data_IF_761785110433
#
_entry.id   IF_761785110433
#
_cell.length_a   1.000
_cell.length_b   1.000
_cell.length_c   1.000
_cell.angle_alpha   90.00
_cell.angle_beta   90.00
_cell.angle_gamma   90.00
#
_symmetry.space_group_name_H-M   'P 1'
#
loop_
_entity.id
_entity.type
_entity.pdbx_description
1 polymer ?
#
# COMPACT_ATOMS: atom_id res chain seq x y z
N UNK A 1 88.60 58.05 -65.94
CA UNK A 1 87.74 57.47 -66.60
C UNK A 1 87.27 55.99 -65.99
N UNK A 2 88.35 55.73 -65.76
CA UNK A 2 87.89 54.03 -64.79
C UNK A 2 87.30 54.34 -63.59
N UNK A 3 87.91 55.15 -62.86
CA UNK A 3 87.54 55.20 -61.48
C UNK A 3 86.30 55.98 -61.29
N UNK A 4 85.72 56.46 -62.48
CA UNK A 4 84.32 56.95 -62.68
C UNK A 4 83.68 56.46 -62.75
N UNK A 5 83.55 54.90 -63.64
CA UNK A 5 82.81 54.36 -63.93
C UNK A 5 82.73 52.92 -62.52
N UNK A 6 84.32 53.19 -61.98
CA UNK A 6 84.06 51.79 -60.50
C UNK A 6 82.92 52.28 -59.50
N UNK A 7 83.03 53.88 -59.58
CA UNK A 7 81.91 54.47 -58.54
C UNK A 7 80.64 54.82 -58.52
N UNK A 8 80.48 54.08 -59.86
CA UNK A 8 78.86 54.57 -60.78
C UNK A 8 78.62 53.42 -60.26
N UNK A 9 79.10 51.73 -60.70
CA UNK A 9 79.03 50.98 -60.49
C UNK A 9 78.53 50.43 -59.30
N UNK A 10 79.44 51.05 -58.46
CA UNK A 10 79.39 50.48 -56.80
C UNK A 10 78.20 51.50 -56.30
N UNK A 11 78.11 52.87 -56.81
CA UNK A 11 76.88 53.05 -56.29
C UNK A 11 75.35 52.54 -57.05
N UNK A 12 75.60 52.38 -58.06
CA UNK A 12 74.56 51.04 -58.58
C UNK A 12 74.41 49.94 -57.81
N UNK A 13 75.39 49.50 -57.41
CA UNK A 13 75.23 48.39 -56.58
C UNK A 13 74.60 48.79 -55.33
N UNK A 14 75.25 49.29 -54.51
CA UNK A 14 74.51 49.99 -53.24
C UNK A 14 72.98 50.64 -53.69
N UNK A 15 72.71 50.84 -54.79
CA UNK A 15 71.40 51.27 -55.08
C UNK A 15 70.48 49.98 -55.06
N UNK A 16 70.72 48.85 -55.80
CA UNK A 16 70.65 47.81 -56.00
C UNK A 16 70.02 47.22 -55.01
N UNK A 17 70.88 46.55 -53.99
CA UNK A 17 71.27 46.10 -52.30
C UNK A 17 69.94 46.99 -51.93
N UNK A 18 69.92 48.45 -51.66
CA UNK A 18 69.04 49.17 -51.07
C UNK A 18 67.57 49.20 -51.25
N UNK A 19 67.25 48.71 -52.58
CA UNK A 19 66.13 48.92 -53.26
C UNK A 19 65.45 47.94 -53.44
N UNK A 20 66.04 47.02 -53.57
CA UNK A 20 65.81 45.23 -53.46
C UNK A 20 65.95 44.15 -52.92
N UNK A 21 67.31 44.60 -51.60
CA UNK A 21 67.07 43.77 -50.64
C UNK A 21 66.91 44.63 -48.92
N UNK A 22 67.39 45.55 -48.84
CA UNK A 22 67.41 46.21 -47.73
C UNK A 22 65.85 46.56 -47.37
N UNK A 23 65.33 47.86 -48.46
CA UNK A 23 64.04 48.34 -48.26
C UNK A 23 62.84 46.87 -48.45
N UNK A 24 63.09 45.79 -49.13
CA UNK A 24 62.17 45.17 -48.73
C UNK A 24 62.03 44.20 -47.34
N UNK A 25 63.25 44.02 -46.72
CA UNK A 25 63.73 43.32 -45.70
C UNK A 25 62.95 44.60 -44.51
N UNK A 26 62.81 45.45 -44.23
CA UNK A 26 63.03 46.63 -43.86
C UNK A 26 61.40 46.67 -43.63
N UNK A 27 60.69 46.72 -44.39
CA UNK A 27 59.03 46.82 -44.71
C UNK A 27 58.73 45.59 -43.91
N UNK A 28 59.02 44.83 -44.11
CA UNK A 28 58.54 43.07 -43.84
C UNK A 28 58.09 43.06 -41.94
N UNK A 29 59.71 43.62 -41.61
CA UNK A 29 60.26 44.10 -40.39
C UNK A 29 59.45 44.96 -40.05
N UNK A 30 59.14 46.11 -40.43
CA UNK A 30 57.94 47.03 -39.63
C UNK A 30 56.87 46.31 -39.72
N UNK A 31 56.37 45.56 -40.52
CA UNK A 31 54.95 45.37 -40.50
C UNK A 31 54.91 43.73 -39.32
N UNK A 32 55.91 43.33 -39.50
CA UNK A 32 56.08 42.28 -38.33
C UNK A 32 55.54 43.00 -37.05
N UNK A 33 56.81 44.07 -36.82
CA UNK A 33 57.02 44.58 -35.48
C UNK A 33 55.24 45.21 -35.09
N UNK A 34 54.84 45.71 -36.35
CA UNK A 34 53.46 46.83 -35.82
C UNK A 34 52.39 45.81 -35.79
N UNK A 35 52.46 44.34 -36.01
CA UNK A 35 51.73 43.07 -35.90
C UNK A 35 51.77 42.55 -34.67
N UNK A 36 52.76 42.57 -34.07
CA UNK A 36 53.59 41.92 -33.00
C UNK A 36 53.10 43.27 -31.71
N UNK A 37 53.79 44.60 -31.84
CA UNK A 37 53.01 45.41 -30.62
C UNK A 37 51.61 45.79 -30.68
N UNK A 38 50.96 45.36 -32.00
CA UNK A 38 49.76 45.29 -31.29
C UNK A 38 48.67 44.05 -30.94
N UNK A 39 49.66 43.16 -31.02
CA UNK A 39 49.51 41.68 -29.80
C UNK A 39 49.60 42.24 -28.69
N UNK A 40 50.80 42.59 -28.06
CA UNK A 40 51.43 42.71 -27.06
C UNK A 40 50.76 44.02 -26.24
N UNK A 41 49.81 45.21 -26.84
CA UNK A 41 49.36 46.05 -26.18
C UNK A 41 47.28 45.69 -26.41
N UNK A 42 47.07 44.28 -26.80
CA UNK A 42 45.95 43.82 -27.02
C UNK A 42 44.71 44.27 -28.11
N UNK A 43 45.55 45.25 -28.95
CA UNK A 43 45.21 45.37 -29.91
C UNK A 43 44.97 44.22 -31.35
N UNK A 44 45.78 42.75 -30.86
CA UNK A 44 45.74 42.31 -31.68
C UNK A 44 44.85 41.76 -33.09
N UNK A 45 45.88 42.15 -34.57
CA UNK A 45 44.33 42.58 -35.66
C UNK A 45 45.43 41.13 -36.76
N UNK A 46 44.78 40.44 -36.44
CA UNK A 46 45.09 39.06 -37.25
C UNK A 46 44.81 39.28 -38.55
N UNK A 47 43.76 40.36 -39.42
CA UNK A 47 44.11 40.41 -40.65
C UNK A 47 45.01 40.96 -41.45
N UNK A 48 46.01 41.85 -40.88
CA UNK A 48 47.11 42.47 -41.16
C UNK A 48 47.79 41.57 -41.93
N UNK A 49 48.70 41.78 -42.99
CA UNK A 49 49.65 41.10 -44.00
C UNK A 49 50.80 41.99 -44.06
N UNK A 50 51.87 41.18 -44.14
CA UNK A 50 53.20 42.29 -44.31
C UNK A 50 53.18 42.05 -46.01
N UNK A 51 53.23 43.35 -46.33
CA UNK A 51 54.07 44.15 -47.75
C UNK A 51 54.68 43.15 -48.43
N UNK A 52 54.52 42.52 -49.94
CA UNK A 52 55.71 41.68 -50.12
C UNK A 52 56.12 42.46 -50.94
N UNK A 53 57.09 43.47 -51.31
CA UNK A 53 58.02 44.71 -51.75
C UNK A 53 59.14 43.79 -52.77
N UNK A 54 59.15 42.63 -52.88
CA UNK A 54 60.34 41.87 -54.09
C UNK A 54 59.82 40.62 -54.46
N UNK A 55 60.71 39.74 -55.69
CA UNK A 55 60.13 38.79 -56.17
C UNK A 55 60.96 37.64 -56.22
N UNK A 56 61.85 37.82 -54.74
CA UNK A 56 63.17 36.96 -54.61
C UNK A 56 61.95 36.26 -52.83
N UNK A 57 63.51 35.43 -52.62
CA UNK A 57 63.76 34.70 -51.29
C UNK A 57 62.80 35.57 -50.20
N UNK A 58 62.91 37.01 -50.28
CA UNK A 58 61.92 37.71 -49.39
C UNK A 58 60.70 37.87 -49.85
N UNK A 59 60.56 37.82 -50.79
CA UNK A 59 59.20 37.65 -51.22
C UNK A 59 58.50 36.51 -50.85
N UNK A 60 58.87 34.96 -50.78
CA UNK A 60 58.74 33.96 -50.20
C UNK A 60 58.51 33.47 -48.71
N UNK A 61 59.81 34.71 -48.01
CA UNK A 61 59.58 34.53 -46.80
C UNK A 61 58.32 35.63 -46.23
N UNK A 62 57.85 37.00 -46.75
CA UNK A 62 56.61 37.63 -46.82
C UNK A 62 55.41 36.49 -46.67
N UNK A 63 55.18 35.51 -47.55
CA UNK A 63 54.36 34.72 -48.22
C UNK A 63 53.78 33.90 -47.16
N UNK A 64 55.30 33.19 -46.69
CA UNK A 64 55.05 32.09 -45.48
C UNK A 64 54.58 32.73 -44.06
N UNK A 65 54.85 34.16 -43.95
CA UNK A 65 54.39 35.10 -42.65
C UNK A 65 52.76 34.97 -42.82
N UNK A 66 52.44 35.24 -44.14
CA UNK A 66 51.26 35.54 -44.35
C UNK A 66 49.79 34.86 -44.10
N UNK A 67 50.83 33.05 -44.96
CA UNK A 67 49.77 31.93 -44.74
C UNK A 67 50.07 31.54 -43.40
N UNK A 68 51.11 31.38 -42.61
CA UNK A 68 50.84 31.95 -40.96
C UNK A 68 50.03 32.15 -40.17
N UNK A 69 49.94 33.76 -40.90
CA UNK A 69 49.41 34.14 -39.96
C UNK A 69 47.34 33.91 -40.48
N UNK A 70 47.60 33.53 -41.72
CA UNK A 70 45.96 32.88 -42.52
C UNK A 70 45.76 32.00 -41.30
N UNK A 71 46.61 31.15 -41.04
CA UNK A 71 46.30 29.51 -40.31
C UNK A 71 45.98 29.86 -38.52
N UNK A 72 47.27 30.78 -38.12
CA UNK A 72 46.93 31.44 -37.01
C UNK A 72 45.26 32.20 -36.41
N UNK A 73 44.98 32.93 -37.55
CA UNK A 73 43.64 33.08 -37.46
C UNK A 73 42.47 32.33 -37.78
N UNK A 74 42.29 31.09 -38.31
CA UNK A 74 42.17 29.93 -38.65
C UNK A 74 41.44 29.39 -37.53
N UNK A 75 42.81 29.21 -36.73
CA UNK A 75 42.69 28.14 -35.22
C UNK A 75 42.24 29.34 -34.13
N UNK A 76 42.49 30.65 -34.03
CA UNK A 76 42.21 31.23 -32.74
C UNK A 76 40.15 31.84 -33.47
N UNK A 77 39.83 31.27 -34.55
CA UNK A 77 38.38 31.46 -34.86
C UNK A 77 37.65 30.07 -34.41
N UNK A 78 38.53 29.22 -34.62
CA UNK A 78 38.04 28.03 -34.42
C UNK A 78 38.10 27.70 -32.31
N UNK A 79 38.94 28.24 -31.74
CA UNK A 79 38.62 28.26 -30.31
C UNK A 79 38.09 29.39 -29.77
N UNK A 80 37.33 30.18 -30.76
CA UNK A 80 36.65 31.36 -30.17
C UNK A 80 34.98 30.77 -30.06
N UNK A 81 35.24 29.88 -31.19
CA UNK A 81 33.35 29.28 -31.66
C UNK A 81 33.48 27.85 -30.46
N UNK A 82 34.33 27.17 -30.20
CA UNK A 82 34.42 26.24 -29.34
C UNK A 82 34.20 26.62 -27.79
N UNK A 83 34.81 27.67 -27.79
CA UNK A 83 34.44 28.58 -26.09
C UNK A 83 32.93 29.28 -25.87
N UNK A 84 32.71 29.58 -27.19
CA UNK A 84 30.99 29.99 -26.89
C UNK A 84 30.08 28.29 -27.01
N UNK A 85 30.02 27.78 -27.62
CA UNK A 85 29.59 26.31 -27.75
C UNK A 85 29.68 25.73 -26.43
N UNK A 86 31.23 25.80 -25.77
CA UNK A 86 30.54 25.07 -24.25
C UNK A 86 30.72 26.55 -22.73
N UNK A 87 30.44 27.34 -23.24
CA UNK A 87 29.68 28.59 -22.41
C UNK A 87 28.16 28.08 -22.50
N UNK A 88 27.30 27.63 -23.52
CA UNK A 88 26.10 27.06 -23.86
C UNK A 88 26.26 25.63 -23.40
N UNK A 89 27.24 24.61 -23.82
CA UNK A 89 26.75 23.19 -22.90
C UNK A 89 26.70 23.89 -21.73
N UNK A 90 27.81 24.68 -20.77
CA UNK A 90 27.60 24.53 -19.11
C UNK A 90 26.56 24.96 -18.59
N UNK A 91 25.87 26.05 -19.80
CA UNK A 91 24.63 26.80 -19.20
C UNK A 91 23.68 25.46 -19.17
N UNK A 92 23.33 24.72 -20.13
CA UNK A 92 22.87 23.43 -20.59
C UNK A 92 22.57 22.60 -19.49
N UNK A 93 23.96 22.04 -19.03
CA UNK A 93 24.52 21.21 -18.06
C UNK A 93 23.69 21.78 -16.71
N UNK A 94 24.38 22.88 -16.17
CA UNK A 94 23.43 23.75 -15.18
C UNK A 94 22.26 23.49 -14.89
N UNK A 95 21.36 24.00 -15.84
CA UNK A 95 20.17 23.86 -16.02
C UNK A 95 19.71 22.15 -15.55
N UNK A 96 20.07 21.07 -16.19
CA UNK A 96 19.76 19.88 -15.97
C UNK A 96 20.48 19.32 -14.25
N UNK A 97 21.45 19.97 -14.40
CA UNK A 97 21.97 19.90 -12.86
C UNK A 97 21.03 20.37 -11.43
N UNK A 98 20.44 21.65 -11.73
CA UNK A 98 19.07 22.00 -11.10
C UNK A 98 18.05 21.18 -10.86
N UNK A 99 17.46 20.77 -12.56
CA UNK A 99 16.49 19.90 -12.16
C UNK A 99 16.62 18.69 -11.60
N UNK A 100 17.58 17.79 -11.77
CA UNK A 100 18.07 16.25 -11.42
C UNK A 100 17.77 16.69 -9.89
N UNK A 101 18.45 17.59 -9.36
CA UNK A 101 18.96 17.86 -7.67
C UNK A 101 17.23 18.05 -7.44
N UNK A 102 16.55 18.55 -7.90
CA UNK A 102 14.79 18.64 -7.31
C UNK A 102 14.21 17.39 -7.63
N UNK A 103 14.13 16.46 -8.60
CA UNK A 103 14.25 15.29 -8.86
C UNK A 103 14.81 14.43 -7.30
N UNK A 104 15.91 14.15 -7.15
CA UNK A 104 16.37 13.91 -6.40
C UNK A 104 15.79 14.12 -4.50
N UNK A 105 15.35 15.63 -4.49
CA UNK A 105 15.26 15.85 -3.38
C UNK A 105 13.46 15.14 -3.10
N UNK A 106 12.65 15.08 -4.84
CA UNK A 106 11.57 14.62 -4.60
C UNK A 106 11.56 13.06 -4.21
N UNK A 107 12.41 12.37 -4.76
CA UNK A 107 12.83 10.96 -4.61
C UNK A 107 12.73 10.88 -3.09
N UNK A 108 13.74 11.63 -2.09
CA UNK A 108 13.89 11.33 -1.34
C UNK A 108 12.71 11.51 -0.19
N UNK A 109 11.87 12.48 -0.50
CA UNK A 109 10.64 12.61 -0.05
C UNK A 109 9.21 11.64 0.00
N UNK A 110 9.21 10.95 -1.37
CA UNK A 110 8.37 9.73 -1.47
C UNK A 110 9.23 8.72 -0.90
N UNK A 111 10.51 8.29 -1.23
CA UNK A 111 11.12 7.06 -0.05
C UNK A 111 11.20 7.24 1.43
N UNK A 112 10.71 8.30 1.78
CA UNK A 112 10.29 8.12 3.20
C UNK A 112 9.10 7.66 3.35
N UNK A 113 8.15 8.77 2.75
CA UNK A 113 6.97 8.31 2.82
C UNK A 113 6.32 6.49 2.36
N UNK A 114 6.85 6.04 1.37
CA UNK A 114 7.17 4.62 1.10
C UNK A 114 7.48 4.05 2.21
N UNK A 115 8.64 4.90 2.76
CA UNK A 115 9.11 3.75 4.05
C UNK A 115 8.13 3.79 5.19
N UNK A 116 7.64 4.68 5.37
CA UNK A 116 6.04 4.73 6.38
C UNK A 116 4.94 3.98 6.15
N UNK A 117 4.70 3.86 4.69
CA UNK A 117 3.77 3.16 4.16
C UNK A 117 3.92 1.27 4.37
N UNK A 118 5.20 0.83 4.19
CA UNK A 118 5.33 -0.37 4.20
C UNK A 118 5.59 -0.80 5.95
N UNK A 119 6.14 0.19 6.42
CA UNK A 119 5.90 0.43 8.05
C UNK A 119 4.44 0.12 8.78
N UNK A 120 3.33 0.72 8.11
CA UNK A 120 1.71 0.77 8.48
C UNK A 120 1.05 -0.33 7.90
N UNK A 121 1.57 -0.76 6.41
CA UNK A 121 0.88 -2.12 6.06
C UNK A 121 1.46 -3.09 6.77
N UNK A 122 3.27 -3.62 7.24
CA UNK A 122 3.58 -4.17 8.32
C UNK A 122 2.70 -4.16 9.37
N UNK A 123 2.19 -3.65 9.94
CA UNK A 123 1.28 -3.65 11.01
C UNK A 123 0.37 -3.98 11.37
N UNK A 124 -0.64 -3.63 9.76
CA UNK A 124 -1.73 -4.00 9.41
C UNK A 124 -1.80 -5.31 9.40
N UNK A 125 -0.76 -5.68 8.74
CA UNK A 125 -0.47 -7.84 9.00
C UNK A 125 -0.59 -8.54 10.32
N UNK A 126 0.12 -7.51 10.94
CA UNK A 126 0.30 -8.23 12.05
C UNK A 126 -1.41 -8.06 12.99
N UNK A 127 -2.32 -7.04 12.59
CA UNK A 127 -3.48 -7.08 13.59
C UNK A 127 -4.31 -7.92 12.93
N UNK A 128 -4.32 -8.07 11.19
CA UNK A 128 -5.14 -9.09 10.43
C UNK A 128 -4.54 -10.64 11.12
N UNK A 129 -3.16 -10.94 11.30
CA UNK A 129 -3.00 -12.13 11.99
C UNK A 129 -3.55 -12.65 13.13
N UNK A 130 -3.38 -11.36 14.05
CA UNK A 130 -3.90 -11.38 15.56
C UNK A 130 -5.77 -11.77 15.23
N UNK A 131 -6.09 -11.34 14.17
CA UNK A 131 -7.79 -11.51 13.96
C UNK A 131 -8.07 -12.74 13.46
N UNK A 132 -7.25 -12.93 12.39
CA UNK A 132 -7.09 -14.89 11.95
C UNK A 132 -7.39 -15.73 13.23
N UNK A 133 -6.09 -15.39 13.53
CA UNK A 133 -6.23 -16.48 15.44
C UNK A 133 -7.35 -16.42 16.43
N UNK A 134 -7.97 -15.05 16.78
CA UNK A 134 -9.11 -14.88 16.94
C UNK A 134 -10.43 -15.73 16.24
N UNK A 135 -10.52 -15.68 15.01
CA UNK A 135 -11.42 -16.04 14.24
C UNK A 135 -11.56 -17.27 14.65
N UNK A 136 -10.37 -17.92 14.81
CA UNK A 136 -9.87 -19.63 14.24
C UNK A 136 -10.65 -19.85 15.80
N UNK A 137 -10.03 -19.43 16.89
CA UNK A 137 -10.72 -19.69 18.19
C UNK A 137 -12.05 -19.76 18.27
N UNK A 138 -12.85 -18.95 17.93
CA UNK A 138 -13.86 -18.59 17.71
C UNK A 138 -14.58 -19.71 16.81
N UNK A 139 -14.33 -20.29 15.88
CA UNK A 139 -14.28 -21.50 15.08
C UNK A 139 -14.59 -22.42 15.45
N UNK A 140 -13.46 -22.80 16.51
CA UNK A 140 -13.33 -24.46 17.42
C UNK A 140 -14.41 -23.93 18.52
N UNK A 141 -14.58 -23.01 19.23
CA UNK A 141 -15.64 -23.29 19.88
C UNK A 141 -17.33 -23.10 19.59
N UNK A 142 -17.57 -22.94 18.31
CA UNK A 142 -18.72 -23.15 17.56
C UNK A 142 -18.71 -24.70 16.97
N UNK A 143 -17.62 -25.16 16.73
CA UNK A 143 -17.34 -26.61 16.22
C UNK A 143 -17.81 -27.31 17.60
N UNK A 144 -17.33 -27.22 19.03
CA UNK A 144 -17.24 -27.90 20.02
C UNK A 144 -19.09 -27.45 20.50
N UNK A 145 -19.67 -26.06 20.54
CA UNK A 145 -20.86 -25.84 21.06
C UNK A 145 -21.99 -26.47 20.12
N UNK A 146 -21.67 -26.57 18.63
CA UNK A 146 -22.70 -26.97 17.94
C UNK A 146 -22.92 -28.96 18.45
N UNK A 147 -21.41 -29.39 18.31
CA UNK A 147 -20.92 -31.13 18.62
C UNK A 147 -22.30 -31.22 20.10
N UNK A 148 -22.56 -30.52 21.09
CA UNK A 148 -22.98 -30.28 22.31
C UNK A 148 -24.92 -29.94 21.92
N UNK A 149 -25.11 -29.31 21.14
CA UNK A 149 -26.38 -29.17 20.59
C UNK A 149 -27.13 -30.28 19.99
N UNK A 150 -26.21 -30.95 18.77
CA UNK A 150 -26.31 -32.19 18.37
C UNK A 150 -26.81 -33.30 19.28
N UNK A 151 -25.81 -33.14 20.34
CA UNK A 151 -25.74 -34.24 21.47
C UNK A 151 -27.11 -34.14 22.69
N UNK A 152 -27.44 -32.70 22.40
CA UNK A 152 -28.47 -31.82 23.00
C UNK A 152 -29.86 -32.36 22.30
N UNK A 153 -29.91 -32.45 20.86
CA UNK A 153 -31.08 -32.73 20.28
C UNK A 153 -31.22 -34.37 20.04
N UNK A 154 -30.42 -35.38 20.07
CA UNK A 154 -30.30 -36.62 20.32
C UNK A 154 -31.38 -37.18 21.88
N UNK A 155 -30.88 -36.49 22.68
CA UNK A 155 -31.49 -36.47 23.73
C UNK A 155 -32.68 -36.19 24.12
N UNK A 156 -33.00 -35.00 23.36
CA UNK A 156 -34.70 -34.27 23.03
C UNK A 156 -35.46 -35.28 22.09
N UNK A 157 -35.03 -36.09 21.12
CA UNK A 157 -35.35 -37.18 20.58
C UNK A 157 -36.37 -38.11 21.37
N UNK A 158 -35.00 -38.63 22.43
CA UNK A 158 -35.41 -39.57 23.09
C UNK A 158 -36.57 -39.04 24.44
N UNK A 159 -36.43 -38.41 24.63
CA UNK A 159 -37.07 -37.02 25.67
C UNK A 159 -38.58 -37.54 25.11
N UNK A 160 -38.71 -37.32 23.79
CA UNK A 160 -39.45 -36.95 23.05
C UNK A 160 -40.35 -38.57 22.69
N UNK A 161 -39.65 -39.14 22.30
CA UNK A 161 -39.87 -40.72 21.94
C UNK A 161 -40.97 -41.50 23.35
N UNK A 162 -40.29 -41.08 24.57
CA UNK A 162 -40.34 -41.53 25.93
C UNK A 162 -41.77 -40.70 26.32
N UNK A 163 -41.89 -39.33 26.06
CA UNK A 163 -43.09 -38.69 26.27
C UNK A 163 -44.00 -39.35 25.22
N UNK A 164 -44.01 -39.66 24.13
CA UNK A 164 -44.84 -40.20 23.58
C UNK A 164 -45.45 -41.87 24.07
N UNK A 165 -44.62 -42.53 24.03
CA UNK A 165 -44.96 -43.75 24.59
C UNK A 165 -45.72 -43.77 25.99
N UNK A 166 -45.25 -42.83 26.92
CA UNK A 166 -45.72 -42.38 28.36
C UNK A 166 -46.87 -42.25 28.04
N UNK A 167 -47.39 -41.54 26.89
CA UNK A 167 -48.76 -40.63 26.84
C UNK A 167 -49.87 -41.61 26.07
N UNK A 168 -49.01 -42.17 25.59
CA UNK A 168 -49.87 -43.85 25.27
C UNK A 168 -50.13 -44.40 26.01
N UNK A 169 -49.19 -44.94 26.93
CA UNK A 169 -49.61 -45.56 28.23
C UNK A 169 -50.32 -45.05 29.04
N UNK A 170 -50.28 -43.94 29.73
CA UNK A 170 -51.09 -43.10 30.42
C UNK A 170 -52.78 -43.12 29.80
N UNK A 171 -52.81 -43.11 28.38
CA UNK A 171 -54.13 -43.29 27.67
C UNK A 171 -54.87 -44.41 27.64
N UNK A 172 -54.38 -45.53 27.92
CA UNK A 172 -54.84 -46.88 27.81
C UNK A 172 -54.58 -46.92 29.34
N UNK A 173 -53.62 -46.84 30.19
CA UNK A 173 -54.34 -47.18 31.79
C UNK A 173 -55.50 -46.08 32.09
N UNK A 174 -55.60 -44.80 31.58
CA UNK A 174 -56.62 -44.05 31.76
C UNK A 174 -58.18 -44.64 31.21
N UNK A 175 -58.17 -44.99 30.65
CA UNK A 175 -59.27 -45.75 29.23
C UNK A 175 -59.79 -47.23 30.16
N UNK A 176 -58.56 -47.74 31.18
CA UNK A 176 -59.23 -48.84 31.81
C UNK A 176 -59.50 -48.71 33.07
N UNK A 177 -59.13 -47.49 33.89
CA UNK A 177 -59.08 -46.96 35.32
C UNK A 177 -59.89 -45.86 35.37
N UNK A 178 -61.17 -45.56 35.40
CA UNK A 178 -61.69 -44.12 35.73
C UNK A 178 -61.55 -43.11 37.11
N UNK A 179 -61.69 -44.47 37.98
CA UNK A 179 -61.17 -43.89 39.10
C UNK A 179 -59.74 -43.69 39.68
N UNK A 180 -58.90 -43.81 38.69
CA UNK A 180 -56.89 -43.03 39.09
C UNK A 180 -57.01 -42.01 38.57
N UNK A 181 -57.46 -41.22 38.06
CA UNK A 181 -57.42 -40.18 37.23
C UNK A 181 -56.97 -38.78 38.13
N UNK A 182 -57.34 -38.74 38.94
CA UNK A 182 -56.64 -37.56 40.00
C UNK A 182 -55.10 -37.83 40.61
N UNK A 183 -54.78 -38.64 40.72
CA UNK A 183 -53.18 -39.53 40.41
C UNK A 183 -52.48 -39.59 39.54
N UNK A 184 -52.99 -39.72 38.66
CA UNK A 184 -52.60 -39.24 37.01
C UNK A 184 -52.16 -37.95 36.42
N UNK A 185 -53.27 -37.26 36.59
CA UNK A 185 -53.42 -35.58 36.73
C UNK A 185 -52.75 -34.98 37.49
N UNK A 186 -52.36 -35.13 38.59
CA UNK A 186 -51.33 -34.96 39.91
C UNK A 186 -49.98 -35.45 39.35
N UNK A 187 -49.81 -36.24 39.24
CA UNK A 187 -48.57 -36.41 38.55
C UNK A 187 -48.01 -35.72 36.84
N UNK A 188 -48.97 -35.40 35.84
CA UNK A 188 -49.12 -34.95 34.58
C UNK A 188 -48.29 -33.29 35.43
N UNK A 189 -49.19 -32.97 36.36
CA UNK A 189 -48.87 -31.65 36.73
C UNK A 189 -47.77 -31.50 37.54
N UNK A 190 -47.20 -32.24 37.69
CA UNK A 190 -45.77 -32.56 38.60
C UNK A 190 -44.75 -32.88 37.40
N UNK A 191 -45.02 -33.18 36.46
CA UNK A 191 -43.84 -33.04 35.19
C UNK A 191 -44.22 -31.87 34.61
N UNK A 192 -44.97 -30.99 34.70
CA UNK A 192 -44.91 -29.65 33.87
C UNK A 192 -44.38 -28.67 35.18
N UNK A 193 -43.74 -29.06 36.17
CA UNK A 193 -42.65 -28.18 37.17
C UNK A 193 -41.24 -28.14 36.67
N UNK A 194 -41.51 -29.03 35.35
CA UNK A 194 -40.07 -29.42 34.51
C UNK A 194 -39.90 -27.50 33.95
N UNK A 195 -40.93 -26.86 33.41
CA UNK A 195 -41.19 -25.69 32.58
C UNK A 195 -40.43 -24.82 33.39
N UNK A 196 -40.34 -24.60 34.59
CA UNK A 196 -39.71 -23.59 35.77
C UNK A 196 -38.00 -23.90 35.41
N UNK A 197 -37.96 -25.17 35.19
CA UNK A 197 -36.26 -25.41 34.70
C UNK A 197 -35.85 -24.89 32.96
N UNK A 198 -37.39 -24.67 32.82
CA UNK A 198 -36.90 -23.86 31.33
C UNK A 198 -37.10 -22.74 31.40
N UNK A 199 -37.77 -21.74 32.26
CA UNK A 199 -37.75 -20.38 32.58
C UNK A 199 -36.07 -20.01 33.16
N UNK A 200 -35.31 -20.72 33.20
CA UNK A 200 -33.87 -20.32 34.65
C UNK A 200 -32.86 -20.38 33.65
N UNK A 201 -32.74 -21.32 32.42
CA UNK A 201 -32.15 -21.92 31.37
C UNK A 201 -32.29 -20.26 30.45
N UNK A 202 -33.91 -20.17 30.13
CA UNK A 202 -33.91 -19.02 29.67
C UNK A 202 -33.61 -17.41 30.18
N UNK A 203 -33.52 -17.41 31.07
CA UNK A 203 -33.04 -16.24 32.19
C UNK A 203 -31.33 -16.45 31.87
N UNK A 204 -30.68 -17.42 31.88
CA UNK A 204 -29.37 -17.60 31.55
C UNK A 204 -29.01 -17.17 29.43
N UNK A 205 -29.80 -17.68 29.00
CA UNK A 205 -29.88 -17.00 27.14
C UNK A 205 -30.04 -15.66 27.29
N UNK A 206 -30.92 -14.83 27.93
CA UNK A 206 -31.10 -13.40 28.07
C UNK A 206 -29.77 -12.67 28.78
N UNK A 207 -29.09 -13.12 30.32
CA UNK A 207 -27.76 -12.42 30.03
C UNK A 207 -26.84 -12.58 29.08
N UNK A 208 -26.19 -13.55 28.74
CA UNK A 208 -25.81 -13.77 27.67
C UNK A 208 -25.96 -13.13 26.26
N UNK A 209 -26.90 -12.96 25.73
CA UNK A 209 -27.20 -11.93 24.96
C UNK A 209 -27.00 -10.54 25.51
N UNK A 210 -27.07 -10.20 26.60
CA UNK A 210 -26.97 -8.80 26.83
C UNK A 210 -25.79 -8.79 26.82
N UNK A 211 -24.63 -9.40 27.27
CA UNK A 211 -23.21 -9.57 27.75
C UNK A 211 -22.43 -8.98 26.17
N UNK A 212 -22.81 -10.09 25.19
CA UNK A 212 -22.66 -9.80 23.83
C UNK A 212 -22.82 -8.57 23.01
N UNK A 213 -24.21 -8.38 23.24
CA UNK A 213 -24.74 -6.96 23.02
C UNK A 213 -23.68 -5.98 23.18
N UNK A 214 -23.32 -5.77 24.78
CA UNK A 214 -22.01 -4.88 25.39
C UNK A 214 -20.84 -5.04 24.32
N UNK A 215 -20.14 -6.24 24.13
CA UNK A 215 -19.42 -6.41 23.80
C UNK A 215 -19.18 -5.88 22.09
N UNK A 216 -20.20 -6.40 21.47
CA UNK A 216 -20.17 -6.13 19.68
C UNK A 216 -20.24 -4.08 20.24
N UNK A 217 -21.17 -3.76 20.87
CA UNK A 217 -20.95 -2.17 21.05
C UNK A 217 -19.71 -1.60 21.32
N UNK A 218 -18.76 -2.11 22.13
CA UNK A 218 -17.46 -1.51 22.48
C UNK A 218 -16.55 -1.96 20.83
N UNK A 219 -16.94 -2.91 20.11
CA UNK A 219 -16.19 -3.37 19.26
C UNK A 219 -15.80 -2.06 18.40
N UNK A 220 -17.73 -2.25 17.85
CA UNK A 220 -18.04 -1.22 16.80
C UNK A 220 -17.54 0.58 17.18
N UNK A 221 -17.16 0.64 18.80
CA UNK A 221 -16.62 2.18 19.22
C UNK A 221 -15.15 2.07 18.40
N UNK A 222 -14.30 1.32 18.92
CA UNK A 222 -13.04 1.13 18.55
C UNK A 222 -12.76 0.97 17.13
N UNK A 223 -13.66 0.19 16.19
CA UNK A 223 -13.35 0.54 14.32
C UNK A 223 -13.85 1.81 13.91
N UNK A 224 -14.80 2.58 14.82
CA UNK A 224 -15.01 4.10 14.18
C UNK A 224 -13.78 4.80 15.01
N UNK A 225 -13.01 4.20 15.79
CA UNK A 225 -11.95 5.27 16.22
C UNK A 225 -10.64 4.90 15.03
N UNK A 226 -10.53 3.45 14.89
CA UNK A 226 -9.49 3.67 13.60
C UNK A 226 -9.71 4.22 12.47
N UNK A 227 -10.28 4.96 11.98
CA UNK A 227 -11.67 5.26 10.66
C UNK A 227 -11.38 4.70 9.48
N UNK A 228 -10.98 4.79 8.47
CA UNK A 228 -10.61 4.29 7.17
C UNK A 228 -10.16 2.73 7.32
N UNK A 229 -9.01 2.61 8.26
CA UNK A 229 -8.43 1.30 8.63
C UNK A 229 -9.69 0.56 9.30
N UNK A 230 -10.56 1.31 9.59
CA UNK A 230 -11.46 0.17 10.53
C UNK A 230 -12.85 -0.02 10.34
N UNK A 231 -13.19 0.45 8.92
CA UNK A 231 -14.50 0.39 8.10
C UNK A 231 -14.80 -1.50 8.00
N UNK A 232 -13.97 -2.14 7.60
CA UNK A 232 -14.44 -4.00 7.75
C UNK A 232 -14.63 -4.34 8.80
N UNK A 233 -13.98 -3.69 10.13
CA UNK A 233 -14.11 -3.96 11.50
C UNK A 233 -15.63 -3.72 11.80
N UNK A 234 -15.67 -2.34 11.55
CA UNK A 234 -17.55 -1.92 11.76
C UNK A 234 -18.33 -2.82 11.69
N UNK A 235 -18.69 -3.19 10.00
CA UNK A 235 -19.62 -4.19 9.03
C UNK A 235 -19.56 -5.21 10.38
N UNK A 236 -18.14 -6.02 10.60
CA UNK A 236 -18.77 -7.39 11.42
C UNK A 236 -19.00 -7.00 12.75
N UNK A 237 -18.66 -6.01 13.31
CA UNK A 237 -19.23 -5.79 14.78
C UNK A 237 -21.06 -5.43 14.86
N UNK A 238 -21.15 -4.59 13.81
CA UNK A 238 -22.98 -4.50 13.59
C UNK A 238 -23.91 -5.27 13.38
N UNK A 239 -23.01 -7.26 12.83
CA UNK A 239 -23.48 -7.86 12.41
C UNK A 239 -23.44 -8.70 13.92
N UNK A 240 -22.68 -8.94 14.45
CA UNK A 240 -22.52 -8.95 15.65
C UNK A 240 -23.91 -9.15 16.74
N UNK A 241 -23.89 -7.54 16.74
CA UNK A 241 -24.72 -7.07 17.49
C UNK A 241 -26.10 -7.22 17.28
N UNK A 242 -26.27 -7.58 15.83
CA UNK A 242 -28.02 -8.06 15.09
C UNK A 242 -28.07 -8.88 15.61
N UNK A 243 -27.21 -10.14 15.83
CA UNK A 243 -27.60 -11.60 16.25
C UNK A 243 -27.71 -11.51 17.60
N UNK A 244 -27.20 -10.44 18.50
CA UNK A 244 -27.33 -10.84 20.22
C UNK A 244 -28.78 -10.27 20.47
N UNK A 245 -29.20 -9.49 19.46
CA UNK A 245 -30.49 -9.17 19.80
C UNK A 245 -31.80 -9.86 19.21
N UNK A 246 -31.07 -10.61 17.87
CA UNK A 246 -31.89 -11.70 17.63
C UNK A 246 -32.57 -13.03 18.66
N UNK A 247 -30.81 -13.10 19.16
CA UNK A 247 -31.39 -14.11 20.20
C UNK A 247 -32.05 -13.92 21.74
N UNK A 248 -32.07 -12.43 21.84
CA UNK A 248 -32.61 -11.93 23.00
C UNK A 248 -34.07 -12.24 23.07
N UNK A 249 -34.49 -11.71 21.72
CA UNK A 249 -35.64 -11.77 21.06
C UNK A 249 -36.61 -12.92 20.86
N UNK A 250 -35.68 -14.29 20.66
CA UNK A 250 -36.00 -15.63 20.96
C UNK A 250 -35.89 -15.74 22.33
N UNK A 251 -34.96 -15.51 22.81
CA UNK A 251 -35.83 -15.59 24.59
C UNK A 251 -36.73 -15.21 25.37
N UNK A 252 -36.77 -14.15 25.38
CA UNK A 252 -38.41 -13.16 25.62
C UNK A 252 -39.43 -14.09 25.13
N UNK A 253 -39.47 -14.54 23.95
CA UNK A 253 -40.65 -15.17 23.13
C UNK A 253 -40.78 -16.40 23.53
N UNK A 254 -39.54 -17.30 24.16
CA UNK A 254 -40.09 -18.73 25.09
C UNK A 254 -40.34 -18.62 25.99
N UNK A 255 -40.03 -17.34 26.91
CA UNK A 255 -40.59 -16.86 27.95
C UNK A 255 -41.97 -16.51 28.06
N UNK A 256 -42.22 -15.88 27.30
CA UNK A 256 -43.70 -15.66 26.78
C UNK A 256 -45.09 -16.91 26.90
N UNK A 257 -43.92 -17.66 25.75
CA UNK A 257 -44.60 -19.32 25.70
C UNK A 257 -45.19 -20.23 26.82
N UNK A 258 -43.72 -19.80 27.97
CA UNK A 258 -43.55 -20.52 29.15
C UNK A 258 -44.92 -20.57 30.28
N UNK A 259 -45.14 -18.52 30.51
CA UNK A 259 -46.25 -18.20 31.03
C UNK A 259 -47.61 -18.22 30.56
N UNK A 260 -47.64 -18.94 29.17
CA UNK A 260 -49.05 -19.23 28.87
C UNK A 260 -49.40 -20.50 29.06
N UNK A 261 -47.79 -21.68 28.99
CA UNK A 261 -48.65 -22.82 29.58
C UNK A 261 -48.25 -23.39 31.08
N UNK A 262 -47.92 -21.82 31.83
CA UNK A 262 -48.26 -22.26 33.02
C UNK A 262 -49.09 -21.76 33.51
N UNK A 263 -49.73 -20.93 32.78
CA UNK A 263 -51.17 -20.50 32.80
C UNK A 263 -52.01 -21.43 33.11
N UNK A 264 -51.94 -22.44 31.65
CA UNK A 264 -53.23 -23.72 31.14
C UNK A 264 -52.99 -24.41 32.49
N UNK A 265 -52.15 -24.95 32.59
CA UNK A 265 -51.61 -25.96 33.69
C UNK A 265 -52.36 -25.54 35.04
N UNK A 266 -52.45 -24.10 35.64
CA UNK A 266 -53.17 -23.57 36.82
C UNK A 266 -54.67 -23.43 36.57
N UNK A 267 -55.04 -23.44 35.14
CA UNK A 267 -56.50 -23.16 34.55
C UNK A 267 -56.92 -25.06 34.85
N UNK A 268 -55.83 -25.70 34.74
CA UNK A 268 -56.24 -27.24 34.85
C UNK A 268 -56.69 -27.76 35.81
N UNK A 269 -55.92 -27.43 37.02
CA UNK A 269 -55.98 -27.40 37.88
C UNK A 269 -57.33 -26.85 38.92
N UNK A 270 -57.49 -25.80 38.25
CA UNK A 270 -58.86 -24.82 39.01
C UNK A 270 -59.83 -25.39 38.66
N UNK A 271 -60.14 -26.32 37.10
CA UNK A 271 -61.21 -27.16 36.67
C UNK A 271 -61.51 -28.64 36.93
N UNK A 272 -60.21 -29.28 37.89
CA UNK A 272 -60.05 -30.33 38.39
C UNK A 272 -61.03 -31.10 38.71
N UNK A 273 -61.84 -30.17 39.48
CA UNK A 273 -63.28 -30.55 40.45
C UNK A 273 -64.14 -30.85 39.41
N UNK A 274 -64.23 -30.35 38.32
CA UNK A 274 -65.26 -31.03 37.75
C UNK A 274 -64.95 -31.48 36.26
N UNK A 275 -63.89 -32.24 36.76
CA UNK A 275 -63.39 -33.05 35.31
C UNK A 275 -63.85 -34.56 35.56
N UNK A 276 -64.51 -35.04 36.55
CA UNK A 276 -65.07 -36.53 36.34
C UNK A 276 -65.92 -36.15 35.23
N UNK A 277 -66.65 -35.51 35.24
CA UNK A 277 -68.28 -35.44 34.56
C UNK A 277 -67.09 -35.35 32.86
N UNK A 278 -66.25 -34.25 32.40
CA UNK A 278 -65.52 -34.22 31.20
C UNK A 278 -64.48 -34.69 30.79
N UNK A 279 -64.25 -35.95 31.67
CA UNK A 279 -62.64 -36.82 31.31
C UNK A 279 -62.87 -37.61 29.97
N UNK A 280 -64.30 -38.26 29.77
CA UNK A 280 -64.21 -38.92 28.48
C UNK A 280 -64.32 -38.28 27.08
N UNK A 281 -64.32 -36.28 27.19
CA UNK A 281 -64.72 -35.36 26.30
C UNK A 281 -63.51 -34.39 25.97
N UNK A 282 -62.61 -34.14 27.22
CA UNK A 282 -61.85 -33.58 27.12
C UNK A 282 -60.26 -34.42 27.61
N UNK A 283 -60.44 -34.72 28.34
CA UNK A 283 -58.98 -35.53 28.98
C UNK A 283 -58.07 -36.54 27.75
N UNK A 284 -58.84 -37.22 27.37
CA UNK A 284 -58.41 -38.08 26.31
C UNK A 284 -57.88 -37.89 24.65
N UNK A 285 -59.04 -36.57 24.26
CA UNK A 285 -58.39 -35.61 23.40
C UNK A 285 -57.10 -35.02 23.72
N UNK A 286 -56.79 -34.79 24.95
CA UNK A 286 -55.68 -33.84 25.53
C UNK A 286 -54.71 -34.90 25.64
N UNK A 287 -54.27 -35.89 25.63
CA UNK A 287 -53.26 -37.07 25.54
C UNK A 287 -53.25 -37.38 24.05
N UNK A 288 -54.03 -37.23 23.33
CA UNK A 288 -53.66 -37.62 21.62
C UNK A 288 -53.30 -36.53 21.51
N UNK A 289 -53.55 -34.86 22.09
CA UNK A 289 -52.31 -33.69 21.66
C UNK A 289 -50.91 -34.37 22.14
N UNK A 290 -50.65 -34.46 23.34
CA UNK A 290 -49.21 -35.44 24.10
C UNK A 290 -48.80 -35.65 22.50
N UNK A 291 -49.48 -36.71 21.99
CA UNK A 291 -48.97 -37.34 21.22
C UNK A 291 -48.55 -36.93 20.14
N UNK A 292 -49.38 -35.83 19.65
CA UNK A 292 -48.72 -35.09 18.46
C UNK A 292 -47.52 -33.99 19.06
N UNK A 293 -47.79 -33.45 20.17
CA UNK A 293 -46.86 -32.45 20.52
C UNK A 293 -45.72 -33.23 20.31
N UNK A 294 -45.20 -34.77 21.25
CA UNK A 294 -44.35 -35.17 21.06
C UNK A 294 -43.78 -35.72 19.63
N UNK A 295 -44.18 -36.09 18.83
CA UNK A 295 -44.30 -35.39 17.42
C UNK A 295 -43.77 -34.61 16.53
N UNK A 296 -44.44 -33.59 17.44
CA UNK A 296 -43.36 -32.10 17.14
C UNK A 296 -42.52 -32.01 17.38
N UNK A 297 -42.13 -32.55 18.74
CA UNK A 297 -41.03 -32.33 19.31
C UNK A 297 -39.54 -33.11 19.13
N UNK A 298 -39.80 -34.14 18.55
CA UNK A 298 -39.14 -35.15 17.53
C UNK A 298 -39.35 -34.69 16.47
N UNK A 299 -39.73 -33.92 15.84
CA UNK A 299 -39.73 -33.02 13.96
C UNK A 299 -38.60 -31.90 14.44
N UNK A 300 -38.81 -31.18 15.29
CA UNK A 300 -38.04 -29.69 15.75
C UNK A 300 -36.65 -30.29 16.21
N UNK A 301 -36.38 -31.20 17.00
CA UNK A 301 -35.24 -31.90 17.39
C UNK A 301 -34.51 -32.30 16.49
N UNK A 302 -35.01 -33.02 15.41
CA UNK A 302 -34.76 -33.51 14.16
C UNK A 302 -33.93 -32.06 13.21
N UNK A 303 -34.80 -31.44 12.93
CA UNK A 303 -34.36 -30.11 12.62
C UNK A 303 -33.25 -29.26 12.78
N UNK A 304 -33.14 -29.26 14.49
CA UNK A 304 -32.32 -28.83 15.20
C UNK A 304 -30.71 -29.65 14.76
N UNK A 305 -30.83 -30.96 14.32
CA UNK A 305 -29.72 -31.88 14.40
C UNK A 305 -29.51 -31.50 12.81
N UNK A 306 -30.03 -31.30 12.05
CA UNK A 306 -29.91 -31.18 10.83
C UNK A 306 -29.38 -29.90 9.89
N UNK A 307 -29.42 -28.95 11.01
CA UNK A 307 -28.93 -27.66 11.10
C UNK A 307 -27.37 -27.28 11.71
N UNK A 308 -27.57 -28.39 13.00
CA UNK A 308 -26.09 -28.30 13.42
C UNK A 308 -25.18 -29.02 12.45
N UNK A 309 -25.44 -29.78 11.71
CA UNK A 309 -24.53 -31.11 10.90
C UNK A 309 -24.58 -29.73 9.85
N UNK A 310 -25.30 -29.31 9.43
CA UNK A 310 -24.89 -27.83 8.11
C UNK A 310 -24.01 -26.69 8.92
N UNK A 311 -24.41 -26.83 10.08
CA UNK A 311 -23.03 -25.54 10.91
C UNK A 311 -21.62 -26.11 10.91
N UNK A 312 -21.54 -27.16 11.30
CA UNK A 312 -20.20 -28.16 11.49
C UNK A 312 -19.69 -27.97 10.07
N UNK A 313 -20.43 -28.28 8.89
CA UNK A 313 -19.74 -28.32 7.34
C UNK A 313 -19.36 -26.73 7.14
N UNK A 314 -19.95 -26.17 7.40
CA UNK A 314 -20.03 -24.42 7.38
C UNK A 314 -18.58 -24.19 8.25
N UNK A 315 -18.44 -24.83 9.70
CA UNK A 315 -17.25 -24.32 10.59
C UNK A 315 -16.35 -25.13 9.81
N UNK A 316 -16.17 -26.23 9.33
CA UNK A 316 -15.43 -26.85 8.65
C UNK A 316 -14.72 -25.81 7.05
N UNK A 317 -15.51 -25.82 6.32
CA UNK A 317 -15.47 -24.83 5.46
C UNK A 317 -14.87 -23.35 6.24
N UNK A 318 -15.19 -22.66 6.93
CA UNK A 318 -14.70 -21.33 7.48
C UNK A 318 -13.01 -21.68 7.81
N UNK A 319 -12.87 -22.82 8.74
CA UNK A 319 -11.38 -22.95 9.05
C UNK A 319 -10.46 -23.14 7.88
N UNK A 320 -10.88 -23.82 6.58
CA UNK A 320 -10.23 -23.80 5.55
C UNK A 320 -10.12 -22.15 5.15
N UNK A 321 -10.69 -21.30 5.32
CA UNK A 321 -10.65 -20.03 4.71
C UNK A 321 -9.42 -19.24 5.62
N UNK A 322 -9.67 -19.35 6.92
CA UNK A 322 -8.68 -19.00 7.73
C UNK A 322 -7.33 -19.25 7.17
N UNK A 323 -7.38 -20.70 7.00
CA UNK A 323 -5.99 -21.00 6.60
C UNK A 323 -5.43 -20.66 5.81
N UNK A 324 -5.86 -20.61 4.72
CA UNK A 324 -6.27 -19.59 3.34
C UNK A 324 -5.81 -18.22 3.61
N UNK A 325 -6.21 -17.57 4.43
CA UNK A 325 -6.11 -16.32 5.03
C UNK A 325 -4.91 -16.40 5.60
N UNK A 326 -4.33 -16.82 6.48
CA UNK A 326 -3.04 -17.16 7.08
C UNK A 326 -1.59 -17.54 6.16
N UNK A 327 -1.95 -18.00 4.94
CA UNK A 327 -1.31 -18.42 3.77
C UNK A 327 -0.92 -17.03 2.82
N UNK A 328 -2.07 -16.19 2.92
CA UNK A 328 -1.86 -14.97 2.23
C UNK A 328 -1.25 -13.80 3.37
N UNK A 329 -1.17 -13.67 4.46
CA UNK A 329 -1.08 -12.91 5.47
C UNK A 329 1.01 -13.87 5.22
N UNK A 330 1.66 -14.69 5.18
CA UNK A 330 2.77 -14.66 5.01
C UNK A 330 2.98 -14.73 4.04
N UNK A 331 2.38 -14.24 2.26
CA UNK A 331 3.20 -13.85 1.17
C UNK A 331 3.17 -12.45 1.30
N UNK A 332 2.34 -11.56 1.91
CA UNK A 332 2.05 -10.31 2.21
C UNK A 332 3.06 -9.89 3.34
N UNK A 333 3.49 -10.17 4.12
CA UNK A 333 4.71 -9.92 5.20
C UNK A 333 6.14 -10.05 4.11
N UNK A 334 5.98 -11.39 3.57
CA UNK A 334 7.54 -11.46 2.87
C UNK A 334 7.43 -10.25 1.47
N UNK A 335 6.61 -9.82 0.64
CA UNK A 335 6.44 -8.60 0.17
C UNK A 335 6.75 -7.41 0.55
N UNK A 336 6.46 -7.33 2.24
CA UNK A 336 6.81 -5.86 2.91
C UNK A 336 8.56 -5.90 3.23
N UNK A 337 8.62 -6.62 3.22
CA UNK A 337 10.18 -7.28 3.50
C UNK A 337 10.96 -6.92 2.58
N UNK A 338 10.38 -7.16 1.46
CA UNK A 338 11.06 -7.06 -0.17
C UNK A 338 11.12 -5.72 -0.13
N UNK A 339 9.97 -5.05 0.08
CA UNK A 339 9.29 -3.94 -0.28
C UNK A 339 10.06 -2.98 0.67
N UNK A 340 10.32 -2.94 1.71
CA UNK A 340 11.49 -2.12 2.50
C UNK A 340 13.00 -2.32 2.47
N UNK A 341 13.21 -3.50 2.03
CA UNK A 341 14.50 -3.61 1.17
C UNK A 341 14.88 -2.51 -0.16
N UNK A 342 13.65 -2.69 -1.09
CA UNK A 342 14.12 -1.49 -2.14
C UNK A 342 13.46 -0.59 -1.86
N UNK A 343 12.85 -0.14 -0.72
CA UNK A 343 12.92 1.36 -0.71
C UNK A 343 14.57 1.57 0.03
N UNK A 344 15.32 1.20 0.94
CA UNK A 344 16.50 1.42 1.57
C UNK A 344 17.47 1.48 0.61
N UNK A 345 17.45 0.39 -0.77
CA UNK A 345 18.11 0.41 -1.96
C UNK A 345 17.87 1.63 -2.63
N UNK A 346 16.66 2.11 -2.77
CA UNK A 346 16.35 3.59 -3.35
C UNK A 346 17.11 4.97 -2.89
N UNK A 347 16.72 4.31 -1.59
CA UNK A 347 17.26 5.93 -0.56
C UNK A 347 19.13 6.18 -0.98
N UNK A 348 19.62 5.07 -1.07
CA UNK A 348 21.04 4.96 -0.95
C UNK A 348 21.65 4.94 -2.56
N UNK A 349 20.57 4.78 -3.40
CA UNK A 349 20.97 5.18 -4.75
C UNK A 349 20.71 7.12 -5.45
N UNK A 350 19.47 7.55 -3.90
CA UNK A 350 19.29 8.91 -4.43
C UNK A 350 20.29 9.92 -3.71
N UNK A 351 20.86 9.25 -2.49
CA UNK A 351 21.97 9.43 -1.87
C UNK A 351 23.39 10.07 -2.96
N UNK A 352 23.55 8.87 -3.52
CA UNK A 352 24.64 8.49 -4.32
C UNK A 352 24.53 9.53 -5.63
N UNK A 353 23.13 9.43 -6.21
CA UNK A 353 22.85 10.53 -7.34
C UNK A 353 22.99 11.97 -7.02
N UNK A 354 22.65 12.27 -6.03
CA UNK A 354 22.99 13.75 -5.23
C UNK A 354 24.20 13.99 -4.93
N UNK A 355 25.38 12.89 -4.83
CA UNK A 355 26.72 13.01 -4.79
C UNK A 355 27.29 13.47 -6.10
N UNK A 356 27.05 12.49 -7.37
CA UNK A 356 27.14 12.54 -8.29
C UNK A 356 26.72 14.13 -9.21
N UNK A 357 25.56 14.60 -8.59
CA UNK A 357 25.02 16.13 -9.11
C UNK A 357 25.86 17.01 -8.80
N UNK A 358 26.71 16.91 -7.50
CA UNK A 358 27.26 18.13 -6.52
C UNK A 358 28.80 17.75 -7.75
N UNK A 359 29.42 16.33 -7.91
CA UNK A 359 30.40 16.54 -8.90
C UNK A 359 30.10 16.86 -10.31
N UNK A 360 29.52 16.44 -10.88
CA UNK A 360 28.96 17.59 -11.86
C UNK A 360 28.87 18.63 -12.47
N UNK A 361 27.91 19.48 -10.80
CA UNK A 361 28.37 20.93 -10.79
C UNK A 361 30.02 21.61 -10.38
N UNK A 362 30.57 20.72 -9.67
CA UNK A 362 31.81 21.32 -9.72
C UNK A 362 32.23 21.74 -10.95
N UNK A 363 32.49 20.08 -11.50
CA UNK A 363 33.02 20.11 -13.01
C UNK A 363 32.50 21.00 -14.22
N UNK A 364 31.33 21.59 -13.57
CA UNK A 364 31.01 22.43 -14.73
C UNK A 364 31.50 24.33 -14.52
N UNK A 365 31.96 24.08 -13.50
CA UNK A 365 32.26 25.57 -12.66
C UNK A 365 33.46 25.70 -13.23
N UNK A 366 34.34 24.27 -12.89
CA UNK A 366 35.86 23.85 -13.62
C UNK A 366 36.08 24.82 -15.45
N UNK A 367 35.01 23.86 -16.08
CA UNK A 367 34.47 23.82 -17.38
C UNK A 367 34.42 25.60 -17.90
N UNK A 368 33.75 26.36 -16.70
CA UNK A 368 33.13 27.78 -17.15
C UNK A 368 34.41 28.66 -16.50
N UNK A 369 35.67 27.81 -16.21
CA UNK A 369 36.33 28.74 -15.71
C UNK A 369 37.60 28.20 -16.97
N UNK A 370 37.57 27.66 -17.28
CA UNK A 370 38.38 27.45 -18.60
C UNK A 370 37.98 28.00 -19.62
N UNK A 371 36.57 28.02 -19.91
CA UNK A 371 35.91 28.68 -21.21
C UNK A 371 36.29 30.42 -21.17
N UNK A 372 36.35 30.87 -19.77
CA UNK A 372 36.44 32.04 -19.70
C UNK A 372 37.39 32.65 -19.78
N UNK A 373 39.11 31.44 -19.19
CA UNK A 373 40.34 31.89 -19.30
C UNK A 373 40.73 31.85 -21.04
N UNK A 374 39.70 30.97 -21.80
CA UNK A 374 40.43 31.33 -23.43
C UNK A 374 39.75 31.88 -23.47
N UNK A 375 38.39 32.76 -23.51
CA UNK A 375 38.37 33.69 -23.98
C UNK A 375 39.04 34.84 -23.39
N UNK A 376 39.35 35.30 -22.40
CA UNK A 376 40.39 36.29 -21.80
C UNK A 376 41.61 36.29 -22.23
N UNK A 377 42.30 35.01 -22.84
CA UNK A 377 43.14 35.31 -23.88
C UNK A 377 43.33 35.21 -25.23
N UNK A 378 41.92 35.09 -25.81
CA UNK A 378 42.38 35.50 -26.92
C UNK A 378 41.23 36.58 -27.26
N UNK A 379 40.61 37.37 -26.10
CA UNK A 379 40.40 38.76 -26.28
C UNK A 379 41.28 40.30 -26.57
N UNK A 380 42.77 39.06 -26.16
CA UNK A 380 44.09 39.88 -26.63
C UNK A 380 43.72 40.54 -28.05
N UNK A 381 43.69 39.74 -29.36
CA UNK A 381 43.21 39.69 -30.74
C UNK A 381 41.94 40.45 -30.75
N UNK A 382 42.11 41.82 -31.20
CA UNK A 382 41.08 42.88 -31.35
C UNK A 382 39.83 42.44 -32.80
N UNK A 383 40.69 42.05 -33.94
CA UNK A 383 40.31 41.90 -35.22
C UNK A 383 40.89 40.83 -35.43
N UNK A 384 39.60 39.70 -36.42
CA UNK A 384 39.98 38.50 -36.60
C UNK A 384 39.77 38.48 -38.25
#
# INVERSE_FOLDING_TARGET
VIIAISILLLLTALYCVMKYIIKPILATNKDIREIISGIDNGEGDLTKRVTILSNDEIADLGNGINIFMEKLQGILKLIIENTNLMEGVVEAVDKSVAASNDSASDLSAMTEELSATMQDVGQSVNVINDSANNVREDVDIIASKSNEINTFSKQMKEDADNMESNARNNMEQTSEKVGEILEVLNNAIEDSKSVDQVNNLTNDILSISSQTNLLALNASIEAARAGEAGKGFAVVAEEIRQLADSSRETANRIQQINSVVVKAVSNLSDNANNLVKYMQQTILPEFERFVDSGASYKNNASYIEDAMNEFVLKTDALKKNIDEIAGSINTITAAVDEGAEGVNSTAENTQNLVEDIVNISSKMKENKAIAKTLQESTDIFAIF
#
